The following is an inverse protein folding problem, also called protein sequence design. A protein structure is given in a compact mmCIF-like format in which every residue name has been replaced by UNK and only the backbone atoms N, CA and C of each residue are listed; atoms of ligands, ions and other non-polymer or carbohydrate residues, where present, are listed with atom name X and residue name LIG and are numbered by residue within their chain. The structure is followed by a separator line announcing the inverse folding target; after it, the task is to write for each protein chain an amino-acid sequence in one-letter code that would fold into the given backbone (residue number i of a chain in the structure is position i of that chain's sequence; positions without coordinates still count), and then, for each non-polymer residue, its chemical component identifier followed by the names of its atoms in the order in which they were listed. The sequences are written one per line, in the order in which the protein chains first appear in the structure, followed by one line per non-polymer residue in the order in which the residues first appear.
data_IF_850303002670
#
_entry.id   IF_850303002670
#
_cell.length_a   1.000
_cell.length_b   1.000
_cell.length_c   1.000
_cell.angle_alpha   90.00
_cell.angle_beta   90.00
_cell.angle_gamma   90.00
#
_symmetry.space_group_name_H-M   'P 1'
#
loop_
_entity.id
_entity.type
_entity.pdbx_description
1 polymer ?
2 non-polymer ?
3 non-polymer ?
4 water ?
#
# COMPACT_ATOMS: atom_id res chain seq x y z
N UNK A 3 10.92 -4.13 -24.62
CA UNK A 3 11.90 -4.72 -23.74
C UNK A 3 11.63 -4.33 -22.28
N UNK A 4 10.48 -3.75 -22.03
CA UNK A 4 9.96 -3.67 -20.68
C UNK A 4 8.72 -4.57 -20.59
N UNK A 5 8.71 -5.50 -19.64
CA UNK A 5 7.54 -6.37 -19.46
C UNK A 5 6.27 -5.60 -19.11
N UNK A 6 5.10 -6.13 -19.51
CA UNK A 6 3.86 -5.57 -19.06
C UNK A 6 3.64 -6.12 -17.64
N UNK A 7 4.16 -5.36 -16.68
CA UNK A 7 4.27 -5.88 -15.33
C UNK A 7 3.10 -5.48 -14.46
N UNK A 8 2.25 -6.47 -14.16
CA UNK A 8 1.09 -6.26 -13.32
C UNK A 8 1.25 -6.96 -11.98
N UNK A 9 2.50 -7.24 -11.61
CA UNK A 9 2.75 -7.82 -10.31
C UNK A 9 2.13 -7.02 -9.16
N UNK A 10 1.70 -7.71 -8.11
CA UNK A 10 0.96 -7.07 -7.05
C UNK A 10 1.81 -6.71 -5.85
N UNK A 11 3.10 -7.09 -5.83
CA UNK A 11 3.85 -6.80 -4.61
C UNK A 11 4.99 -7.80 -4.48
N UNK A 12 6.28 -7.59 -4.70
CA UNK A 12 6.90 -6.40 -5.25
C UNK A 12 6.29 -6.10 -6.63
N UNK A 13 6.48 -4.90 -7.10
CA UNK A 13 5.77 -4.42 -8.29
C UNK A 13 6.64 -3.50 -9.11
N UNK A 14 6.05 -2.93 -10.16
CA UNK A 14 6.80 -2.04 -11.04
C UNK A 14 7.41 -0.86 -10.29
N UNK A 15 8.61 -0.48 -10.70
CA UNK A 15 9.17 0.81 -10.34
C UNK A 15 9.19 1.67 -11.60
N UNK A 16 9.20 2.97 -11.46
CA UNK A 16 9.29 3.80 -12.67
C UNK A 16 10.62 3.50 -13.36
N UNK A 17 10.64 3.33 -14.68
CA UNK A 17 11.89 3.09 -15.37
C UNK A 17 12.93 4.18 -15.10
N UNK A 18 12.46 5.43 -15.04
CA UNK A 18 13.37 6.54 -14.77
C UNK A 18 14.09 6.38 -13.42
N UNK A 19 13.36 5.88 -12.42
CA UNK A 19 14.00 5.66 -11.12
C UNK A 19 15.02 4.56 -11.23
N UNK A 20 14.68 3.49 -11.98
CA UNK A 20 15.62 2.37 -12.12
C UNK A 20 16.87 2.87 -12.81
N UNK A 21 16.67 3.74 -13.81
CA UNK A 21 17.83 4.21 -14.55
C UNK A 21 18.73 5.14 -13.74
N UNK A 22 18.09 5.98 -12.91
CA UNK A 22 18.87 6.88 -12.07
C UNK A 22 19.68 6.12 -11.02
N UNK A 23 19.03 5.17 -10.35
CA UNK A 23 19.73 4.36 -9.38
C UNK A 23 20.78 3.49 -10.04
N UNK A 24 20.46 2.88 -11.21
CA UNK A 24 21.53 2.16 -11.90
C UNK A 24 22.74 3.06 -12.15
N UNK A 25 22.47 4.31 -12.54
CA UNK A 25 23.60 5.12 -13.02
C UNK A 25 24.59 5.43 -11.91
N UNK A 26 24.05 5.64 -10.70
CA UNK A 26 24.95 5.95 -9.59
C UNK A 26 25.12 4.77 -8.65
N UNK A 27 24.77 3.56 -9.05
CA UNK A 27 24.84 2.39 -8.19
C UNK A 27 26.25 2.08 -7.71
N UNK A 28 27.27 2.21 -8.58
CA UNK A 28 28.63 1.91 -8.16
C UNK A 28 29.26 3.10 -7.47
N UNK A 29 29.04 4.31 -7.98
CA UNK A 29 29.72 5.47 -7.43
C UNK A 29 28.69 6.57 -7.25
N UNK A 30 28.27 6.81 -6.03
CA UNK A 30 27.28 7.85 -5.74
C UNK A 30 27.93 9.22 -5.58
N UNK A 31 27.50 10.10 -6.46
CA UNK A 31 27.93 11.49 -6.44
C UNK A 31 29.44 11.61 -6.23
N UNK A 32 30.17 10.83 -7.04
CA UNK A 32 31.63 10.92 -7.01
C UNK A 32 32.24 10.83 -5.61
N UNK A 33 31.60 10.09 -4.71
CA UNK A 33 32.16 9.78 -3.39
C UNK A 33 33.12 8.61 -3.41
N UNK A 34 33.06 7.82 -4.48
CA UNK A 34 33.92 6.66 -4.60
C UNK A 34 33.35 5.50 -3.78
N UNK A 35 32.05 5.62 -3.49
CA UNK A 35 31.31 4.59 -2.80
C UNK A 35 29.90 4.53 -3.37
N UNK A 36 29.30 3.34 -3.29
CA UNK A 36 27.88 3.20 -3.59
C UNK A 36 27.12 3.75 -2.39
N UNK A 37 25.90 4.23 -2.59
CA UNK A 37 25.08 4.55 -1.41
C UNK A 37 24.97 3.35 -0.48
N UNK A 38 25.06 2.12 -0.99
CA UNK A 38 24.97 0.93 -0.16
C UNK A 38 26.16 0.71 0.75
N UNK A 39 27.29 1.38 0.53
CA UNK A 39 28.51 1.13 1.29
C UNK A 39 28.74 2.24 2.29
N UNK A 40 27.78 3.12 2.45
CA UNK A 40 27.95 4.26 3.34
C UNK A 40 27.33 4.09 4.72
N UNK A 41 27.96 4.83 5.64
CA UNK A 41 27.43 4.72 6.99
C UNK A 41 26.07 5.34 7.11
N UNK A 42 25.11 4.68 7.81
CA UNK A 42 23.83 5.33 8.01
C UNK A 42 23.89 6.53 8.97
N UNK A 43 24.98 6.75 9.67
CA UNK A 43 25.10 7.97 10.48
C UNK A 43 25.95 9.05 9.82
N UNK A 44 26.41 8.80 8.60
CA UNK A 44 27.12 9.77 7.77
C UNK A 44 26.23 10.80 7.14
N UNK A 45 26.81 11.98 6.81
CA UNK A 45 25.95 13.03 6.27
C UNK A 45 25.34 12.66 4.92
N UNK A 46 26.03 11.81 4.14
CA UNK A 46 25.57 11.60 2.77
C UNK A 46 24.32 10.74 2.83
N UNK A 47 24.40 9.64 3.59
CA UNK A 47 23.19 8.81 3.71
C UNK A 47 22.13 9.63 4.43
N UNK A 48 22.50 10.34 5.49
CA UNK A 48 21.46 11.04 6.24
C UNK A 48 20.69 12.02 5.40
N UNK A 49 21.36 12.66 4.45
CA UNK A 49 20.61 13.60 3.59
C UNK A 49 19.49 12.86 2.86
N UNK A 50 19.84 11.67 2.35
CA UNK A 50 18.79 10.90 1.65
C UNK A 50 17.68 10.52 2.62
N UNK A 51 18.07 9.99 3.78
CA UNK A 51 17.15 9.48 4.79
C UNK A 51 16.16 10.54 5.24
N UNK A 52 16.67 11.73 5.51
CA UNK A 52 15.85 12.86 5.94
C UNK A 52 15.03 13.47 4.81
N UNK A 53 15.62 13.55 3.62
CA UNK A 53 14.90 14.04 2.45
C UNK A 53 13.66 13.22 2.16
N UNK A 54 13.84 11.90 2.31
CA UNK A 54 12.69 11.00 2.01
C UNK A 54 11.55 11.34 2.93
N UNK A 55 11.86 11.54 4.23
CA UNK A 55 10.79 11.89 5.15
C UNK A 55 10.10 13.20 4.77
N UNK A 56 10.90 14.22 4.48
CA UNK A 56 10.32 15.52 4.14
C UNK A 56 9.52 15.45 2.85
N UNK A 57 10.07 14.73 1.85
CA UNK A 57 9.29 14.66 0.61
C UNK A 57 7.97 13.96 0.80
N UNK A 58 7.99 12.93 1.65
CA UNK A 58 6.76 12.18 1.87
C UNK A 58 5.73 13.10 2.49
N UNK A 59 6.13 13.80 3.56
CA UNK A 59 5.18 14.72 4.19
C UNK A 59 4.68 15.79 3.23
N UNK A 60 5.59 16.23 2.38
CA UNK A 60 5.24 17.34 1.48
C UNK A 60 4.19 16.88 0.50
N UNK A 61 4.32 15.63 0.05
CA UNK A 61 3.30 15.10 -0.84
C UNK A 61 1.93 15.12 -0.19
N UNK A 62 1.86 15.01 1.13
CA UNK A 62 0.64 14.99 1.90
C UNK A 62 0.23 16.33 2.48
N UNK A 63 0.80 17.44 2.01
CA UNK A 63 0.38 18.78 2.44
C UNK A 63 1.15 19.24 3.66
N UNK A 64 2.14 18.43 4.05
CA UNK A 64 3.01 18.78 5.15
C UNK A 64 2.31 19.18 6.45
N UNK A 65 1.45 18.33 6.95
CA UNK A 65 0.74 18.61 8.20
C UNK A 65 1.78 18.48 9.32
N UNK A 66 1.60 19.32 10.31
CA UNK A 66 2.53 19.25 11.44
C UNK A 66 2.16 18.13 12.38
N UNK A 67 3.15 17.71 13.17
CA UNK A 67 2.92 16.79 14.28
C UNK A 67 3.04 15.33 13.89
N UNK A 68 3.51 15.07 12.68
CA UNK A 68 3.66 13.72 12.20
C UNK A 68 5.11 13.41 11.90
N UNK A 69 5.50 12.17 12.24
CA UNK A 69 6.86 11.73 11.99
C UNK A 69 6.78 10.52 11.02
N UNK A 70 7.63 10.64 10.01
CA UNK A 70 7.79 9.53 9.07
C UNK A 70 8.86 8.56 9.57
N UNK A 71 8.51 7.31 9.80
CA UNK A 71 9.47 6.30 10.25
C UNK A 71 9.71 5.29 9.15
N UNK A 72 10.93 4.74 9.16
CA UNK A 72 11.26 3.67 8.25
C UNK A 72 11.58 2.45 9.12
N UNK A 73 10.69 1.48 8.99
CA UNK A 73 10.81 0.29 9.88
C UNK A 73 10.92 -0.94 9.01
N UNK A 74 11.71 -1.88 9.47
CA UNK A 74 11.82 -3.14 8.71
C UNK A 74 10.69 -4.09 9.12
N UNK A 75 10.57 -5.19 8.39
CA UNK A 75 9.64 -6.25 8.77
C UNK A 75 8.35 -6.32 7.98
N UNK A 76 8.14 -5.40 7.04
CA UNK A 76 6.94 -5.37 6.22
C UNK A 76 5.72 -4.89 6.96
N UNK A 77 4.63 -4.77 6.22
CA UNK A 77 3.36 -4.42 6.87
C UNK A 77 2.98 -5.53 7.85
N UNK A 78 3.37 -6.77 7.54
CA UNK A 78 2.96 -7.83 8.43
C UNK A 78 3.52 -7.61 9.83
N UNK A 79 4.73 -7.03 9.93
CA UNK A 79 5.25 -6.78 11.29
C UNK A 79 4.45 -5.67 11.96
N UNK A 80 3.98 -4.69 11.20
CA UNK A 80 3.12 -3.66 11.79
C UNK A 80 1.84 -4.25 12.38
N UNK A 81 1.36 -5.34 11.77
CA UNK A 81 0.15 -5.96 12.31
C UNK A 81 0.34 -6.32 13.79
N UNK A 82 1.56 -6.65 14.18
CA UNK A 82 1.85 -6.93 15.60
C UNK A 82 2.29 -5.67 16.33
N UNK A 83 3.13 -4.88 15.66
CA UNK A 83 3.72 -3.75 16.39
C UNK A 83 2.68 -2.71 16.76
N UNK A 84 1.65 -2.52 15.93
CA UNK A 84 0.59 -1.57 16.26
C UNK A 84 -0.12 -1.97 17.55
N UNK A 85 -0.72 -3.13 17.68
CA UNK A 85 -1.37 -3.46 18.98
C UNK A 85 -0.32 -3.56 20.08
N UNK A 86 0.90 -4.05 19.83
CA UNK A 86 1.90 -4.03 20.89
C UNK A 86 2.10 -2.67 21.50
N UNK A 87 2.04 -1.66 20.62
CA UNK A 87 2.25 -0.30 21.17
C UNK A 87 0.99 0.35 21.70
N UNK A 88 -0.16 0.06 21.09
CA UNK A 88 -1.37 0.82 21.40
C UNK A 88 -2.48 0.06 22.12
N UNK A 89 -2.41 -1.26 22.15
CA UNK A 89 -3.50 -2.02 22.74
C UNK A 89 -3.22 -2.26 24.22
N UNK A 90 -3.54 -1.26 25.03
CA UNK A 90 -3.30 -1.34 26.46
C UNK A 90 -4.25 -2.32 27.12
N UNK A 91 -3.82 -2.92 28.23
CA UNK A 91 -4.76 -3.78 28.97
C UNK A 91 -6.02 -2.97 29.33
N UNK A 92 -7.14 -3.65 29.15
CA UNK A 92 -8.45 -3.09 29.37
C UNK A 92 -9.01 -2.38 28.14
N UNK A 93 -8.20 -2.25 27.09
CA UNK A 93 -8.70 -1.53 25.90
C UNK A 93 -8.94 -2.60 24.83
N UNK A 94 -9.66 -2.20 23.78
CA UNK A 94 -10.00 -3.14 22.72
C UNK A 94 -9.56 -2.59 21.38
N UNK A 95 -8.85 -3.40 20.60
CA UNK A 95 -8.43 -2.98 19.25
C UNK A 95 -9.61 -3.21 18.31
N UNK A 96 -10.09 -2.17 17.68
CA UNK A 96 -11.24 -2.37 16.80
C UNK A 96 -10.76 -2.42 15.34
N UNK A 97 -11.31 -3.41 14.63
CA UNK A 97 -10.94 -3.57 13.22
C UNK A 97 -12.14 -3.46 12.27
N UNK A 98 -11.87 -2.85 11.10
CA UNK A 98 -12.84 -2.87 10.02
C UNK A 98 -12.48 -4.04 9.11
N UNK A 99 -13.37 -4.99 8.91
CA UNK A 99 -13.01 -6.25 8.24
C UNK A 99 -13.49 -6.24 6.79
N UNK A 100 -12.57 -6.02 5.87
CA UNK A 100 -12.88 -5.81 4.47
C UNK A 100 -12.26 -6.84 3.54
N UNK A 101 -11.69 -7.90 4.08
CA UNK A 101 -11.10 -8.94 3.24
C UNK A 101 -9.79 -9.44 3.79
N UNK A 102 -8.88 -9.88 2.91
CA UNK A 102 -7.77 -10.71 3.32
C UNK A 102 -6.76 -9.97 4.21
N UNK A 103 -6.49 -8.70 3.90
CA UNK A 103 -5.45 -8.07 4.72
C UNK A 103 -6.04 -7.57 6.02
N UNK A 104 -7.31 -7.14 6.03
CA UNK A 104 -7.91 -6.91 7.35
C UNK A 104 -7.87 -8.15 8.21
N UNK A 105 -8.21 -9.30 7.63
CA UNK A 105 -8.21 -10.50 8.45
C UNK A 105 -6.85 -10.84 9.02
N UNK A 106 -5.79 -10.63 8.23
CA UNK A 106 -4.45 -10.88 8.75
C UNK A 106 -4.16 -9.95 9.92
N UNK A 107 -4.60 -8.70 9.78
CA UNK A 107 -4.28 -7.72 10.80
C UNK A 107 -5.01 -8.05 12.10
N UNK A 108 -6.30 -8.41 11.96
CA UNK A 108 -7.03 -8.82 13.17
C UNK A 108 -6.39 -9.97 13.87
N UNK A 109 -6.02 -11.02 13.11
CA UNK A 109 -5.43 -12.22 13.72
C UNK A 109 -4.25 -11.91 14.59
N UNK A 110 -3.36 -11.01 14.13
CA UNK A 110 -2.21 -10.64 14.92
C UNK A 110 -2.61 -9.89 16.20
N UNK A 111 -3.57 -8.96 16.05
CA UNK A 111 -3.99 -8.19 17.19
C UNK A 111 -4.51 -9.14 18.27
N UNK A 112 -5.22 -10.21 17.91
CA UNK A 112 -5.73 -11.09 18.98
C UNK A 112 -4.65 -11.73 19.83
N UNK A 113 -3.45 -11.89 19.25
CA UNK A 113 -2.34 -12.44 20.05
C UNK A 113 -1.95 -11.47 21.16
N UNK A 114 -2.22 -10.19 20.94
CA UNK A 114 -1.69 -9.14 21.81
C UNK A 114 -2.69 -8.71 22.84
N UNK A 115 -3.98 -8.76 22.49
CA UNK A 115 -4.97 -8.32 23.47
C UNK A 115 -6.39 -8.38 22.90
N UNK A 116 -7.32 -7.72 23.57
CA UNK A 116 -8.73 -7.79 23.21
C UNK A 116 -9.04 -7.07 21.90
N UNK A 117 -9.79 -7.73 21.03
CA UNK A 117 -10.17 -7.13 19.74
C UNK A 117 -11.68 -7.08 19.60
N UNK A 118 -12.07 -6.25 18.64
CA UNK A 118 -13.46 -6.24 18.26
C UNK A 118 -13.62 -5.89 16.77
N UNK A 119 -14.55 -6.61 16.14
CA UNK A 119 -14.89 -6.25 14.78
C UNK A 119 -15.92 -5.15 14.79
N UNK A 120 -15.51 -3.97 14.38
CA UNK A 120 -16.37 -2.81 14.44
C UNK A 120 -17.20 -2.68 13.16
N UNK A 121 -16.80 -3.33 12.08
CA UNK A 121 -17.57 -3.25 10.82
C UNK A 121 -17.02 -4.35 9.92
N UNK A 122 -17.86 -4.81 9.00
CA UNK A 122 -17.44 -5.92 8.17
C UNK A 122 -18.22 -5.97 6.85
N UNK A 123 -17.53 -6.39 5.80
CA UNK A 123 -18.20 -6.61 4.52
C UNK A 123 -18.26 -8.09 4.18
N UNK A 124 -18.03 -8.93 5.20
CA UNK A 124 -18.06 -10.34 4.94
C UNK A 124 -19.43 -10.80 4.45
N UNK A 125 -20.50 -10.19 4.91
CA UNK A 125 -21.84 -10.59 4.46
C UNK A 125 -22.01 -10.37 2.95
N UNK A 126 -21.27 -9.46 2.31
CA UNK A 126 -21.31 -9.33 0.85
C UNK A 126 -20.15 -10.06 0.17
N UNK A 127 -19.52 -11.00 0.86
CA UNK A 127 -18.32 -11.68 0.42
C UNK A 127 -17.25 -10.67 -0.02
N UNK A 128 -17.22 -9.58 0.75
CA UNK A 128 -16.28 -8.49 0.67
C UNK A 128 -16.45 -7.66 -0.60
N UNK A 129 -17.61 -7.75 -1.27
CA UNK A 129 -17.90 -6.98 -2.48
C UNK A 129 -18.33 -5.55 -2.20
N UNK A 130 -18.89 -5.36 -1.01
CA UNK A 130 -19.50 -4.10 -0.69
C UNK A 130 -18.80 -3.53 0.53
N UNK A 131 -18.00 -2.50 0.35
CA UNK A 131 -17.33 -2.00 1.56
C UNK A 131 -18.34 -1.51 2.59
N UNK A 132 -17.99 -1.61 3.86
CA UNK A 132 -18.96 -1.14 4.86
C UNK A 132 -19.04 0.38 4.89
N UNK A 133 -20.21 0.92 5.24
CA UNK A 133 -20.29 2.36 5.47
C UNK A 133 -19.71 2.70 6.84
N UNK A 134 -18.73 3.58 6.86
CA UNK A 134 -18.04 3.82 8.13
C UNK A 134 -18.40 5.15 8.77
N UNK A 135 -18.93 6.07 8.00
CA UNK A 135 -19.34 7.41 8.44
C UNK A 135 -19.99 7.43 9.81
N UNK A 136 -20.75 6.40 10.15
CA UNK A 136 -21.22 6.18 11.51
C UNK A 136 -20.23 5.33 12.29
N UNK A 137 -20.38 4.01 12.25
CA UNK A 137 -19.68 3.05 13.07
C UNK A 137 -19.81 3.45 14.55
N UNK A 138 -20.14 2.48 15.39
CA UNK A 138 -20.14 2.80 16.82
C UNK A 138 -18.95 2.08 17.46
N UNK A 139 -18.32 2.80 18.38
CA UNK A 139 -17.20 2.27 19.13
C UNK A 139 -17.36 2.67 20.60
N UNK A 140 -16.64 1.90 21.41
CA UNK A 140 -16.72 2.22 22.83
C UNK A 140 -15.67 3.23 23.24
N UNK A 141 -15.76 3.57 24.52
CA UNK A 141 -14.79 4.41 25.19
C UNK A 141 -13.46 3.68 25.26
N UNK A 142 -13.58 2.37 25.52
CA UNK A 142 -12.30 1.68 25.78
C UNK A 142 -11.65 1.21 24.50
N UNK A 143 -12.01 1.77 23.37
CA UNK A 143 -11.33 1.45 22.11
C UNK A 143 -9.93 2.03 22.05
N UNK A 144 -8.95 1.18 21.78
CA UNK A 144 -7.56 1.58 21.66
C UNK A 144 -7.29 2.34 20.35
N UNK A 145 -8.03 1.92 19.34
CA UNK A 145 -7.88 2.47 18.00
C UNK A 145 -8.91 1.77 17.12
N UNK A 146 -9.11 2.34 15.96
CA UNK A 146 -9.88 1.73 14.90
C UNK A 146 -8.92 1.50 13.73
N UNK A 147 -8.75 0.25 13.32
CA UNK A 147 -7.84 -0.02 12.22
C UNK A 147 -8.63 -0.35 10.97
N UNK A 148 -8.24 0.23 9.84
CA UNK A 148 -8.88 -0.21 8.60
C UNK A 148 -7.77 -0.46 7.57
N UNK A 149 -8.19 -1.05 6.47
CA UNK A 149 -7.27 -1.33 5.37
C UNK A 149 -7.72 -0.47 4.20
N UNK A 150 -6.88 0.49 3.75
CA UNK A 150 -7.49 1.47 2.82
C UNK A 150 -7.82 0.85 1.47
N UNK A 151 -7.01 -0.11 1.07
CA UNK A 151 -7.11 -0.82 -0.20
C UNK A 151 -6.88 -2.30 0.01
N UNK A 152 -7.92 -3.12 -0.25
CA UNK A 152 -7.76 -4.57 -0.01
C UNK A 152 -7.18 -5.15 -1.30
N UNK A 153 -5.90 -5.38 -1.20
CA UNK A 153 -5.10 -5.66 -2.38
C UNK A 153 -5.53 -6.90 -3.11
N UNK A 154 -6.04 -7.85 -2.32
CA UNK A 154 -6.41 -9.13 -2.94
C UNK A 154 -7.84 -9.09 -3.44
N UNK A 155 -8.75 -8.43 -2.74
CA UNK A 155 -10.14 -8.47 -3.20
C UNK A 155 -10.41 -7.42 -4.27
N UNK A 156 -9.58 -6.37 -4.31
CA UNK A 156 -9.76 -5.28 -5.23
C UNK A 156 -10.75 -4.23 -4.76
N UNK A 157 -10.92 -4.02 -3.46
CA UNK A 157 -11.85 -3.05 -2.93
C UNK A 157 -11.07 -1.90 -2.31
N UNK A 158 -11.63 -0.69 -2.36
CA UNK A 158 -10.87 0.44 -1.81
C UNK A 158 -11.77 1.53 -1.25
N UNK A 159 -11.43 2.04 -0.06
CA UNK A 159 -12.22 3.12 0.51
C UNK A 159 -11.92 4.44 -0.21
N UNK A 160 -12.95 5.22 -0.49
CA UNK A 160 -12.71 6.53 -1.08
C UNK A 160 -12.51 7.58 -0.01
N UNK A 161 -13.03 7.30 1.17
CA UNK A 161 -12.95 8.25 2.26
C UNK A 161 -12.90 7.52 3.59
N UNK A 162 -12.55 8.26 4.64
CA UNK A 162 -12.36 7.67 5.94
C UNK A 162 -13.16 8.37 7.02
N UNK A 163 -13.47 7.63 8.07
CA UNK A 163 -14.29 8.20 9.14
C UNK A 163 -13.51 9.15 10.04
N UNK A 164 -14.22 10.07 10.66
CA UNK A 164 -13.80 10.92 11.74
C UNK A 164 -14.03 10.18 13.07
N UNK A 165 -12.93 9.74 13.69
CA UNK A 165 -13.09 8.87 14.85
C UNK A 165 -12.85 9.60 16.16
N UNK A 166 -12.75 10.93 16.12
CA UNK A 166 -12.61 11.62 17.41
C UNK A 166 -11.35 11.23 18.16
N UNK A 167 -11.47 10.96 19.46
CA UNK A 167 -10.31 10.66 20.28
C UNK A 167 -9.82 9.22 20.12
N UNK A 168 -10.56 8.41 19.37
CA UNK A 168 -10.06 7.08 19.11
C UNK A 168 -9.12 7.15 17.89
N UNK A 169 -7.84 6.85 18.04
CA UNK A 169 -6.96 6.97 16.87
C UNK A 169 -7.42 6.08 15.72
N UNK A 170 -7.42 6.61 14.51
CA UNK A 170 -7.71 5.87 13.30
C UNK A 170 -6.37 5.40 12.74
N UNK A 171 -6.29 4.11 12.41
CA UNK A 171 -5.04 3.59 11.86
C UNK A 171 -5.31 2.90 10.53
N UNK A 172 -4.46 3.15 9.53
CA UNK A 172 -4.78 2.62 8.19
C UNK A 172 -3.60 1.84 7.62
N UNK A 173 -3.89 0.59 7.22
CA UNK A 173 -2.95 -0.16 6.40
C UNK A 173 -3.11 0.32 4.94
N UNK A 174 -2.17 1.15 4.52
CA UNK A 174 -2.26 1.69 3.17
C UNK A 174 -1.21 1.08 2.25
N UNK A 175 -0.83 -0.14 2.57
CA UNK A 175 0.21 -0.80 1.80
C UNK A 175 0.04 -0.70 0.28
N UNK A 176 -1.18 -0.92 -0.18
CA UNK A 176 -1.32 -1.00 -1.65
C UNK A 176 -1.91 0.27 -2.25
N UNK A 177 -2.05 1.35 -1.48
CA UNK A 177 -2.50 2.56 -2.20
C UNK A 177 -1.83 3.80 -1.64
N UNK A 178 -0.84 3.64 -0.75
CA UNK A 178 -0.28 4.87 -0.15
C UNK A 178 0.38 5.75 -1.21
N UNK A 179 0.15 7.06 -1.18
CA UNK A 179 0.75 8.00 -2.12
C UNK A 179 0.27 7.71 -3.54
N UNK A 180 -0.94 7.17 -3.62
CA UNK A 180 -1.62 7.07 -4.91
C UNK A 180 -2.68 8.15 -5.02
N UNK A 181 -3.03 8.81 -3.91
CA UNK A 181 -4.14 9.73 -3.87
C UNK A 181 -3.94 10.63 -2.66
N UNK A 182 -4.39 11.85 -2.76
CA UNK A 182 -4.43 12.73 -1.60
C UNK A 182 -5.32 12.14 -0.51
N UNK A 183 -4.88 12.32 0.73
CA UNK A 183 -5.77 12.08 1.84
C UNK A 183 -5.34 13.02 2.98
N UNK A 184 -6.26 13.17 3.93
CA UNK A 184 -5.96 14.00 5.09
C UNK A 184 -5.35 13.17 6.21
N UNK A 185 -4.02 13.28 6.26
CA UNK A 185 -3.24 12.56 7.26
C UNK A 185 -3.76 12.88 8.67
N UNK A 186 -4.29 14.11 8.88
CA UNK A 186 -4.79 14.39 10.21
C UNK A 186 -5.97 13.55 10.61
N UNK A 187 -6.63 12.82 9.70
CA UNK A 187 -7.64 11.87 10.16
C UNK A 187 -7.04 10.69 10.92
N UNK A 188 -5.77 10.42 10.73
CA UNK A 188 -5.15 9.21 11.22
C UNK A 188 -4.17 9.44 12.35
N UNK A 189 -4.12 8.51 13.27
CA UNK A 189 -3.04 8.48 14.25
C UNK A 189 -1.84 7.76 13.67
N UNK A 190 -2.10 6.79 12.77
CA UNK A 190 -0.93 6.13 12.19
C UNK A 190 -1.37 5.60 10.84
N UNK A 191 -0.50 5.75 9.85
CA UNK A 191 -0.70 4.99 8.61
C UNK A 191 0.59 4.25 8.30
N UNK A 192 0.42 3.11 7.62
CA UNK A 192 1.63 2.36 7.28
C UNK A 192 1.51 1.66 5.92
N UNK A 193 2.68 1.32 5.42
CA UNK A 193 2.71 0.65 4.13
C UNK A 193 4.03 -0.08 3.89
N UNK A 194 3.98 -1.36 3.52
CA UNK A 194 5.23 -1.92 2.99
C UNK A 194 5.50 -1.11 1.70
N UNK A 195 6.75 -0.71 1.46
CA UNK A 195 7.03 0.13 0.34
C UNK A 195 6.87 -0.56 -1.01
N UNK A 196 7.00 -1.90 -1.02
CA UNK A 196 7.10 -2.64 -2.25
C UNK A 196 5.86 -2.63 -3.11
N UNK A 197 4.73 -2.09 -2.65
CA UNK A 197 3.63 -2.00 -3.62
C UNK A 197 3.64 -0.69 -4.40
N UNK A 198 3.63 0.46 -3.74
CA UNK A 198 3.57 1.72 -4.48
C UNK A 198 4.69 2.68 -4.18
N UNK A 199 5.81 2.27 -3.59
CA UNK A 199 6.78 3.29 -3.21
C UNK A 199 8.20 2.84 -3.53
N UNK A 200 8.35 1.61 -4.03
CA UNK A 200 9.70 1.15 -4.27
C UNK A 200 9.99 -0.31 -4.02
N UNK A 201 11.07 -0.43 -3.25
CA UNK A 201 11.67 -1.72 -2.96
C UNK A 201 10.96 -2.36 -1.79
N UNK A 202 11.08 -3.68 -1.74
CA UNK A 202 10.72 -4.37 -0.52
C UNK A 202 11.84 -4.21 0.49
N UNK A 203 11.53 -4.39 1.76
CA UNK A 203 12.56 -4.30 2.77
C UNK A 203 12.39 -3.02 3.58
N UNK A 204 11.52 -2.11 3.15
CA UNK A 204 11.22 -0.96 4.00
C UNK A 204 9.72 -0.82 4.18
N UNK A 205 9.30 -0.54 5.42
CA UNK A 205 7.95 -0.18 5.71
C UNK A 205 7.92 1.28 6.13
N UNK A 206 7.07 2.05 5.48
CA UNK A 206 6.83 3.43 5.84
C UNK A 206 5.73 3.46 6.89
N UNK A 207 6.04 4.09 8.02
CA UNK A 207 5.02 4.27 9.06
C UNK A 207 4.92 5.75 9.34
N UNK A 208 3.77 6.38 9.18
CA UNK A 208 3.67 7.83 9.52
C UNK A 208 2.81 7.93 10.76
N UNK A 209 3.36 8.54 11.83
CA UNK A 209 2.64 8.46 13.09
C UNK A 209 2.50 9.85 13.69
N UNK A 210 1.33 10.05 14.28
CA UNK A 210 1.13 11.25 15.08
C UNK A 210 2.03 11.23 16.30
N UNK A 211 2.95 12.19 16.43
CA UNK A 211 3.97 12.04 17.47
C UNK A 211 3.38 12.07 18.85
N UNK A 212 2.24 12.74 19.02
CA UNK A 212 1.68 12.75 20.38
C UNK A 212 1.15 11.40 20.82
N UNK A 213 1.06 10.46 19.87
CA UNK A 213 0.48 9.18 20.25
C UNK A 213 1.58 8.22 20.67
N UNK A 214 2.82 8.59 20.34
CA UNK A 214 3.89 7.63 20.64
C UNK A 214 4.99 8.25 21.45
N UNK A 215 4.65 9.30 22.22
CA UNK A 215 5.74 9.94 22.94
C UNK A 215 6.43 9.06 23.96
N UNK A 216 5.74 8.07 24.53
CA UNK A 216 6.31 7.18 25.52
C UNK A 216 5.81 5.77 25.29
N UNK A 217 6.57 4.95 24.58
CA UNK A 217 6.02 3.65 24.20
C UNK A 217 6.07 2.69 25.38
N UNK A 218 5.28 1.65 25.35
CA UNK A 218 5.31 0.68 26.46
C UNK A 218 6.70 0.16 26.76
N UNK A 219 7.13 0.31 28.03
CA UNK A 219 8.54 0.00 28.31
C UNK A 219 8.80 -1.49 28.40
N UNK A 220 7.77 -2.34 28.50
CA UNK A 220 8.01 -3.78 28.53
C UNK A 220 8.35 -4.33 27.14
N UNK A 221 8.16 -3.57 26.07
CA UNK A 221 8.36 -4.10 24.73
C UNK A 221 9.84 -4.17 24.32
N UNK A 222 10.14 -5.14 23.46
CA UNK A 222 11.49 -5.17 22.84
C UNK A 222 11.79 -3.80 22.27
N UNK A 223 13.01 -3.34 22.45
CA UNK A 223 13.41 -2.03 21.91
C UNK A 223 13.03 -1.80 20.46
N UNK A 224 13.25 -2.79 19.60
CA UNK A 224 12.93 -2.62 18.18
C UNK A 224 11.45 -2.64 17.82
N UNK A 225 10.60 -2.93 18.80
CA UNK A 225 9.17 -2.95 18.56
C UNK A 225 8.45 -1.79 19.23
N UNK A 226 9.22 -0.80 19.69
CA UNK A 226 8.62 0.41 20.22
C UNK A 226 8.61 1.52 19.19
N UNK A 227 7.51 2.24 18.98
CA UNK A 227 7.57 3.39 18.06
C UNK A 227 8.55 4.46 18.56
N UNK A 228 8.70 4.67 19.87
CA UNK A 228 9.58 5.78 20.26
C UNK A 228 11.03 5.50 19.95
N UNK A 229 11.46 4.25 19.86
CA UNK A 229 12.80 3.96 19.40
C UNK A 229 13.08 4.56 18.03
N UNK A 230 12.05 4.47 17.15
CA UNK A 230 12.21 5.03 15.82
C UNK A 230 12.01 6.55 15.83
N UNK A 231 11.02 7.02 16.61
CA UNK A 231 10.85 8.48 16.56
C UNK A 231 12.08 9.20 17.11
N UNK A 232 12.50 8.76 18.29
CA UNK A 232 13.52 9.51 19.00
C UNK A 232 14.89 9.34 18.36
N UNK A 233 15.08 8.28 17.55
CA UNK A 233 16.37 8.04 16.94
C UNK A 233 16.25 8.25 15.41
N UNK A 234 15.16 8.88 14.98
CA UNK A 234 15.03 9.17 13.56
C UNK A 234 15.22 7.91 12.72
N UNK A 235 14.66 6.81 13.18
CA UNK A 235 14.72 5.50 12.49
C UNK A 235 16.15 5.01 12.31
N UNK A 236 17.10 5.53 13.10
CA UNK A 236 18.51 5.12 12.98
C UNK A 236 19.03 4.58 14.30
N UNK A 237 18.13 4.09 15.15
CA UNK A 237 18.64 3.43 16.37
C UNK A 237 19.54 2.27 16.00
N UNK A 238 19.13 1.51 14.99
CA UNK A 238 19.99 0.47 14.46
C UNK A 238 20.17 0.74 12.96
N UNK A 239 20.79 -0.23 12.29
CA UNK A 239 21.03 0.03 10.86
C UNK A 239 19.75 -0.02 10.05
N UNK A 240 19.38 1.03 9.32
CA UNK A 240 18.15 1.03 8.56
C UNK A 240 18.35 0.29 7.24
N UNK A 241 17.26 0.04 6.56
CA UNK A 241 17.37 -0.55 5.21
C UNK A 241 17.75 0.53 4.22
N UNK A 242 19.05 0.84 4.22
CA UNK A 242 19.42 2.15 3.64
C UNK A 242 19.25 2.19 2.13
N UNK A 243 19.59 1.11 1.45
CA UNK A 243 19.34 1.21 0.00
C UNK A 243 17.87 1.30 -0.31
N UNK A 244 17.02 0.59 0.46
CA UNK A 244 15.59 0.69 0.26
C UNK A 244 15.12 2.11 0.50
N UNK A 245 15.66 2.81 1.51
CA UNK A 245 15.16 4.16 1.75
C UNK A 245 15.62 5.12 0.66
N UNK A 246 16.85 4.87 0.17
CA UNK A 246 17.34 5.64 -0.98
C UNK A 246 16.37 5.46 -2.14
N UNK A 247 15.93 4.21 -2.39
CA UNK A 247 15.03 3.99 -3.52
C UNK A 247 13.68 4.61 -3.24
N UNK A 248 13.17 4.54 -2.00
CA UNK A 248 11.96 5.31 -1.74
C UNK A 248 12.14 6.79 -2.06
N UNK A 249 13.27 7.38 -1.66
CA UNK A 249 13.49 8.81 -1.94
C UNK A 249 13.42 9.04 -3.45
N UNK A 250 14.04 8.16 -4.23
CA UNK A 250 13.97 8.36 -5.67
C UNK A 250 12.57 8.24 -6.20
N UNK A 251 11.76 7.29 -5.70
CA UNK A 251 10.35 7.20 -6.11
C UNK A 251 9.62 8.46 -5.69
N UNK A 252 9.87 8.98 -4.47
CA UNK A 252 9.16 10.19 -4.07
C UNK A 252 9.50 11.34 -5.01
N UNK A 253 10.77 11.45 -5.40
CA UNK A 253 11.09 12.51 -6.38
C UNK A 253 10.27 12.31 -7.65
N UNK A 254 10.16 11.05 -8.09
CA UNK A 254 9.40 10.78 -9.30
C UNK A 254 7.95 11.15 -9.13
N UNK A 255 7.35 10.83 -7.97
CA UNK A 255 5.95 11.17 -7.75
C UNK A 255 5.75 12.66 -7.87
N UNK A 256 6.68 13.41 -7.29
CA UNK A 256 6.52 14.88 -7.41
C UNK A 256 6.62 15.26 -8.88
N UNK A 257 7.58 14.68 -9.62
CA UNK A 257 7.70 14.98 -11.05
C UNK A 257 6.40 14.70 -11.79
N UNK A 258 5.61 13.73 -11.32
CA UNK A 258 4.41 13.33 -12.01
C UNK A 258 3.21 14.21 -11.64
N UNK A 259 3.48 15.17 -10.74
CA UNK A 259 2.47 16.13 -10.37
C UNK A 259 1.92 15.83 -8.99
N UNK A 260 2.74 15.14 -8.18
CA UNK A 260 2.26 14.96 -6.81
C UNK A 260 1.11 13.97 -6.72
N UNK A 261 0.52 13.87 -5.54
CA UNK A 261 -0.59 12.92 -5.35
C UNK A 261 -1.79 13.24 -6.20
N UNK A 262 -2.05 14.54 -6.44
CA UNK A 262 -3.21 14.86 -7.27
C UNK A 262 -2.91 14.43 -8.70
N UNK A 263 -1.66 14.58 -9.14
CA UNK A 263 -1.34 14.15 -10.52
C UNK A 263 -1.42 12.65 -10.69
N UNK A 264 -0.79 11.92 -9.74
CA UNK A 264 -0.81 10.46 -9.95
C UNK A 264 -2.21 9.93 -9.80
N UNK A 265 -2.99 10.56 -8.93
CA UNK A 265 -4.36 10.09 -8.79
C UNK A 265 -5.10 10.18 -10.12
N UNK A 266 -4.87 11.31 -10.82
CA UNK A 266 -5.60 11.51 -12.07
C UNK A 266 -5.17 10.48 -13.10
N UNK A 267 -3.88 10.22 -13.10
CA UNK A 267 -3.30 9.29 -14.06
C UNK A 267 -3.76 7.87 -13.79
N UNK A 268 -3.78 7.57 -12.48
CA UNK A 268 -4.25 6.25 -12.08
C UNK A 268 -5.74 6.09 -12.35
N UNK A 269 -6.54 7.14 -12.14
CA UNK A 269 -7.95 7.06 -12.47
C UNK A 269 -8.17 6.76 -13.94
N UNK A 270 -7.35 7.38 -14.79
CA UNK A 270 -7.40 7.11 -16.23
C UNK A 270 -7.04 5.65 -16.53
N UNK A 271 -5.96 5.16 -15.93
CA UNK A 271 -5.59 3.76 -16.14
C UNK A 271 -6.70 2.82 -15.74
N UNK A 272 -7.22 3.07 -14.53
CA UNK A 272 -8.23 2.21 -13.96
C UNK A 272 -9.51 2.28 -14.79
N UNK A 273 -9.87 3.49 -15.19
CA UNK A 273 -11.12 3.68 -15.94
C UNK A 273 -11.06 2.89 -17.24
N UNK A 274 -9.89 2.92 -17.91
CA UNK A 274 -9.76 2.10 -19.13
C UNK A 274 -10.06 0.65 -18.89
N UNK A 275 -9.55 0.07 -17.78
CA UNK A 275 -9.71 -1.36 -17.56
C UNK A 275 -11.13 -1.66 -17.10
N UNK A 276 -11.68 -0.78 -16.23
CA UNK A 276 -13.05 -1.05 -15.77
C UNK A 276 -14.02 -0.94 -16.95
N UNK A 277 -13.72 -0.02 -17.84
CA UNK A 277 -14.58 0.10 -19.02
C UNK A 277 -14.50 -1.17 -19.87
N UNK A 278 -13.31 -1.70 -20.08
CA UNK A 278 -13.13 -2.97 -20.81
C UNK A 278 -13.92 -4.09 -20.16
N UNK A 279 -13.96 -4.15 -18.83
CA UNK A 279 -14.79 -5.13 -18.16
C UNK A 279 -16.27 -4.81 -18.35
N UNK A 280 -16.66 -3.57 -18.09
CA UNK A 280 -18.08 -3.21 -18.06
C UNK A 280 -18.74 -3.27 -19.44
N UNK A 281 -17.96 -3.08 -20.49
CA UNK A 281 -18.46 -3.06 -21.86
C UNK A 281 -18.27 -4.42 -22.54
N UNK A 282 -17.96 -5.44 -21.75
CA UNK A 282 -17.59 -6.75 -22.27
C UNK A 282 -18.81 -7.65 -22.45
N UNK A 283 -20.01 -7.06 -22.36
CA UNK A 283 -21.20 -7.90 -22.45
C UNK A 283 -21.16 -9.09 -21.50
N UNK A 284 -20.67 -8.86 -20.27
CA UNK A 284 -20.60 -9.91 -19.29
C UNK A 284 -19.45 -10.87 -19.43
N UNK A 285 -18.64 -10.77 -20.47
CA UNK A 285 -17.55 -11.76 -20.61
C UNK A 285 -16.58 -11.61 -19.46
N UNK A 286 -16.31 -10.37 -19.09
CA UNK A 286 -15.46 -10.16 -17.92
C UNK A 286 -16.38 -9.64 -16.84
N UNK A 287 -16.20 -10.06 -15.58
CA UNK A 287 -17.10 -9.53 -14.54
C UNK A 287 -16.27 -8.98 -13.39
N UNK A 288 -16.52 -7.74 -12.98
CA UNK A 288 -15.81 -7.23 -11.83
C UNK A 288 -16.12 -8.03 -10.58
N UNK A 289 -15.15 -8.17 -9.68
CA UNK A 289 -15.40 -8.94 -8.45
C UNK A 289 -16.15 -8.08 -7.44
N UNK A 290 -15.80 -6.81 -7.28
CA UNK A 290 -16.49 -6.02 -6.25
C UNK A 290 -17.53 -5.03 -6.81
N UNK A 291 -18.39 -4.53 -5.92
CA UNK A 291 -19.36 -3.53 -6.34
C UNK A 291 -18.66 -2.31 -6.95
N UNK A 292 -19.30 -1.71 -7.94
CA UNK A 292 -18.79 -0.51 -8.57
C UNK A 292 -18.37 0.52 -7.55
N UNK A 293 -19.18 0.75 -6.53
CA UNK A 293 -18.78 1.83 -5.61
C UNK A 293 -17.65 1.42 -4.69
N UNK A 294 -17.20 0.17 -4.74
CA UNK A 294 -16.10 -0.22 -3.86
C UNK A 294 -14.84 -0.48 -4.68
N UNK A 295 -14.92 -0.20 -5.99
CA UNK A 295 -13.77 -0.51 -6.84
C UNK A 295 -12.46 0.16 -6.48
N UNK A 296 -11.39 -0.62 -6.41
CA UNK A 296 -10.06 -0.08 -6.24
C UNK A 296 -9.50 0.47 -7.55
N UNK A 297 -8.74 1.54 -7.45
CA UNK A 297 -7.98 2.01 -8.61
C UNK A 297 -6.56 1.44 -8.62
N UNK A 298 -6.21 0.64 -7.63
CA UNK A 298 -4.89 0.03 -7.56
C UNK A 298 -4.87 -1.44 -7.94
N UNK A 299 -5.91 -2.19 -7.58
CA UNK A 299 -5.90 -3.64 -7.85
C UNK A 299 -7.25 -3.97 -8.43
N UNK A 300 -7.30 -4.26 -9.73
CA UNK A 300 -8.62 -4.43 -10.33
C UNK A 300 -8.90 -5.90 -10.47
N UNK A 301 -9.93 -6.40 -9.77
CA UNK A 301 -10.13 -7.86 -9.77
C UNK A 301 -11.30 -8.23 -10.67
N UNK A 302 -11.20 -9.31 -11.44
CA UNK A 302 -12.35 -9.63 -12.30
C UNK A 302 -12.33 -11.12 -12.63
N UNK A 303 -13.46 -11.68 -13.03
CA UNK A 303 -13.52 -13.06 -13.41
C UNK A 303 -14.06 -13.26 -14.82
N UNK A 304 -13.88 -14.50 -15.28
CA UNK A 304 -14.52 -14.88 -16.54
C UNK A 304 -15.64 -15.86 -16.23
N UNK A 305 -16.28 -16.43 -17.26
CA UNK A 305 -17.45 -17.25 -16.91
C UNK A 305 -17.04 -18.57 -16.30
N UNK A 306 -15.77 -18.94 -16.38
CA UNK A 306 -15.39 -20.23 -15.79
C UNK A 306 -13.92 -20.27 -15.45
N UNK A 307 -13.61 -21.21 -14.55
CA UNK A 307 -12.22 -21.34 -14.11
C UNK A 307 -11.36 -21.72 -15.30
N UNK A 308 -11.97 -22.45 -16.23
CA UNK A 308 -11.19 -22.90 -17.38
C UNK A 308 -10.79 -21.69 -18.22
N UNK A 309 -11.77 -20.79 -18.42
CA UNK A 309 -11.44 -19.60 -19.17
C UNK A 309 -10.39 -18.75 -18.45
N UNK A 310 -10.47 -18.74 -17.13
CA UNK A 310 -9.50 -17.91 -16.41
C UNK A 310 -8.12 -18.49 -16.54
N UNK A 311 -7.99 -19.81 -16.53
CA UNK A 311 -6.69 -20.44 -16.69
C UNK A 311 -6.13 -20.15 -18.08
N UNK A 312 -7.00 -20.12 -19.08
CA UNK A 312 -6.57 -19.82 -20.43
C UNK A 312 -6.08 -18.37 -20.54
N UNK A 313 -6.82 -17.49 -19.89
CA UNK A 313 -6.44 -16.08 -19.85
C UNK A 313 -5.05 -15.94 -19.25
N UNK A 314 -4.89 -16.53 -18.06
CA UNK A 314 -3.57 -16.44 -17.42
C UNK A 314 -2.47 -16.97 -18.32
N UNK A 315 -2.62 -18.19 -18.85
CA UNK A 315 -1.49 -18.67 -19.67
C UNK A 315 -1.26 -17.85 -20.92
N UNK A 316 -2.36 -17.48 -21.60
CA UNK A 316 -2.17 -16.74 -22.85
C UNK A 316 -1.57 -15.36 -22.53
N UNK A 317 -2.03 -14.72 -21.45
CA UNK A 317 -1.42 -13.43 -21.10
C UNK A 317 0.07 -13.56 -20.81
N UNK A 318 0.44 -14.60 -20.06
CA UNK A 318 1.85 -14.83 -19.76
C UNK A 318 2.66 -14.99 -21.04
N UNK A 319 2.11 -15.75 -21.98
CA UNK A 319 2.84 -15.92 -23.25
C UNK A 319 2.93 -14.66 -24.10
N UNK A 320 2.08 -13.64 -23.91
CA UNK A 320 2.18 -12.37 -24.61
C UNK A 320 2.93 -11.33 -23.80
N UNK A 321 3.54 -11.79 -22.70
CA UNK A 321 4.43 -10.97 -21.94
C UNK A 321 3.81 -10.18 -20.83
N UNK A 322 2.61 -10.59 -20.38
CA UNK A 322 2.02 -9.97 -19.21
C UNK A 322 2.43 -10.74 -17.97
N UNK A 323 2.84 -10.02 -16.94
CA UNK A 323 3.27 -10.69 -15.73
C UNK A 323 2.31 -10.41 -14.59
N UNK A 324 1.96 -11.45 -13.84
CA UNK A 324 1.31 -11.24 -12.56
C UNK A 324 -0.18 -11.11 -12.56
N UNK A 325 -0.91 -11.40 -13.63
CA UNK A 325 -2.35 -11.19 -13.68
C UNK A 325 -3.21 -12.23 -12.98
N UNK A 326 -2.66 -13.40 -12.70
CA UNK A 326 -3.46 -14.41 -12.03
C UNK A 326 -3.86 -13.92 -10.64
N UNK A 327 -5.15 -13.99 -10.33
CA UNK A 327 -5.61 -13.53 -9.03
C UNK A 327 -5.29 -14.44 -7.88
N UNK A 328 -5.46 -14.01 -6.62
CA UNK A 328 -5.30 -15.01 -5.55
C UNK A 328 -6.37 -16.08 -5.60
N UNK A 329 -6.01 -17.29 -5.14
CA UNK A 329 -7.00 -18.38 -5.12
C UNK A 329 -8.28 -18.02 -4.40
N UNK A 330 -8.22 -17.32 -3.26
CA UNK A 330 -9.46 -17.04 -2.55
C UNK A 330 -10.45 -16.25 -3.38
N UNK A 331 -9.97 -15.54 -4.39
CA UNK A 331 -10.83 -14.65 -5.17
C UNK A 331 -11.15 -15.36 -6.50
N UNK A 332 -10.08 -15.99 -6.97
CA UNK A 332 -9.92 -16.56 -8.28
C UNK A 332 -9.96 -15.51 -9.38
N UNK A 333 -9.98 -15.94 -10.63
CA UNK A 333 -9.96 -14.93 -11.69
C UNK A 333 -8.62 -14.23 -11.76
N UNK A 334 -8.73 -12.93 -12.06
CA UNK A 334 -7.62 -12.12 -12.49
C UNK A 334 -7.52 -10.90 -11.58
N UNK A 335 -6.31 -10.37 -11.53
CA UNK A 335 -6.07 -9.13 -10.79
C UNK A 335 -5.09 -8.29 -11.60
N UNK A 336 -5.54 -7.13 -12.05
CA UNK A 336 -4.61 -6.18 -12.68
C UNK A 336 -4.14 -5.18 -11.63
N UNK A 337 -2.89 -5.33 -11.17
CA UNK A 337 -2.35 -4.37 -10.19
C UNK A 337 -1.73 -3.21 -10.98
N UNK A 338 -2.17 -2.00 -10.68
CA UNK A 338 -1.88 -0.85 -11.53
C UNK A 338 -1.45 0.34 -10.69
N UNK A 339 -0.54 0.03 -9.77
CA UNK A 339 0.13 1.03 -8.94
C UNK A 339 0.69 2.21 -9.74
N UNK A 340 1.09 3.28 -9.04
CA UNK A 340 1.55 4.49 -9.73
C UNK A 340 2.48 4.25 -10.92
N UNK A 341 3.47 3.40 -10.70
CA UNK A 341 4.51 3.22 -11.70
C UNK A 341 4.10 2.33 -12.86
N UNK A 342 2.98 1.63 -12.79
CA UNK A 342 2.50 0.84 -13.93
C UNK A 342 2.05 1.83 -14.98
N UNK A 343 2.71 1.85 -16.13
CA UNK A 343 2.33 2.89 -17.08
C UNK A 343 0.97 2.70 -17.76
N UNK A 344 0.35 3.80 -18.17
CA UNK A 344 -0.85 3.72 -19.00
C UNK A 344 -0.68 2.77 -20.17
N UNK A 345 0.50 2.72 -20.77
CA UNK A 345 0.79 1.84 -21.89
C UNK A 345 0.61 0.37 -21.58
N UNK A 346 0.92 -0.02 -20.35
CA UNK A 346 0.71 -1.43 -19.99
C UNK A 346 -0.79 -1.71 -19.91
N UNK A 347 -1.52 -0.69 -19.42
CA UNK A 347 -2.97 -0.83 -19.27
C UNK A 347 -3.64 -0.90 -20.63
N UNK A 348 -3.17 -0.08 -21.56
CA UNK A 348 -3.64 -0.16 -22.93
C UNK A 348 -3.38 -1.53 -23.52
N UNK A 349 -2.16 -2.04 -23.34
CA UNK A 349 -1.85 -3.38 -23.83
C UNK A 349 -2.75 -4.44 -23.21
N UNK A 350 -3.01 -4.29 -21.90
CA UNK A 350 -3.89 -5.22 -21.22
C UNK A 350 -5.30 -5.17 -21.78
N UNK A 351 -5.90 -4.00 -22.00
CA UNK A 351 -7.28 -4.02 -22.49
C UNK A 351 -7.31 -4.49 -23.95
N UNK A 352 -6.27 -4.14 -24.69
CA UNK A 352 -6.20 -4.70 -26.06
C UNK A 352 -6.19 -6.21 -26.00
N UNK A 353 -5.34 -6.76 -25.12
CA UNK A 353 -5.28 -8.21 -24.95
C UNK A 353 -6.65 -8.73 -24.49
N UNK A 354 -7.29 -8.01 -23.56
CA UNK A 354 -8.58 -8.53 -23.07
C UNK A 354 -9.58 -8.66 -24.20
N UNK A 355 -9.54 -7.72 -25.12
CA UNK A 355 -10.44 -7.71 -26.28
C UNK A 355 -10.10 -8.84 -27.23
N UNK A 356 -8.79 -8.98 -27.52
CA UNK A 356 -8.37 -10.07 -28.40
C UNK A 356 -8.70 -11.45 -27.85
N UNK A 357 -8.49 -11.60 -26.55
CA UNK A 357 -8.78 -12.90 -25.91
C UNK A 357 -10.26 -13.20 -26.04
N UNK A 358 -11.06 -12.19 -25.66
CA UNK A 358 -12.51 -12.39 -25.67
C UNK A 358 -13.01 -12.85 -27.04
N UNK A 359 -12.47 -12.19 -28.07
CA UNK A 359 -12.95 -12.47 -29.43
C UNK A 359 -12.38 -13.77 -29.98
N UNK A 360 -11.27 -14.21 -29.38
CA UNK A 360 -10.60 -15.43 -29.85
C UNK A 360 -11.25 -16.66 -29.22
N UNK A 361 -12.20 -16.39 -28.35
CA UNK A 361 -12.98 -17.35 -27.57
C UNK A 361 -14.42 -17.25 -28.07
N UNK A 362 -14.65 -16.15 -28.80
CA UNK A 362 -15.97 -15.91 -29.34
C UNK A 362 -16.30 -16.60 -30.64
X LIG B 1 -1.29 -5.25 3.86
X LIG B 1 -1.62 -4.97 2.57
X LIG B 1 -2.87 -4.12 2.30
X LIG B 1 -0.84 -5.46 1.55
X LIG B 1 -1.20 -5.16 0.27
X LIG B 1 0.27 -6.24 1.83
X LIG B 1 1.20 -6.78 0.73
X LIG B 1 0.59 -6.51 3.14
X LIG B 1 -0.20 -6.01 4.15
X LIG B 1 1.80 -7.34 3.53
X LIG B 1 3.03 -6.66 3.36
X LIG B 1 4.39 -7.39 3.72
X LIG B 1 5.48 -6.36 3.58
X LIG B 1 4.57 -8.53 2.75
X LIG B 1 4.28 -7.88 5.15
X LIG C 1 7.29 -10.54 26.89
X LIG C 1 7.76 -10.93 28.18
X LIG C 1 7.66 -9.06 26.75
X LIG C 1 6.92 -8.28 27.72
X LIG C 1 7.40 -8.58 25.32
X LIG C 1 6.81 -7.24 25.36
#
# INVERSE_FOLDING_TARGET
MSERAYNFNAGPAALPLEVLERAQAEFVDYQHTGMSIMEMSHRGAVYEAVHNEAQARLLALLGNPTGYKVLFIQGGASTQFAMIPMNFLKEGQTANYVMTGSWASKALKEAKLIGDTHVAASSEASNYMTLPKLQEIQLQDNAAYLHLTSNETIEGAQFKAFPDTGSVPLIGDMSSDILSRPFDLNQFGLVYAGAQKNLGPSGVTVVIVREDLVAESPKHLPTMLRYDTYVKNNSLYNTPPSFGIYMVNEVLKWIEERGGLEGVQQANRKKASLIYDAIDQSGGFYRGCVDVDSRSDMNITFRLASEELEKEFVKASEQEGFVGLKGHRSVGGLRASIYNAVPYESCEALVQFMEHFKRSRG
PLP N1 C2 C2A C3 O3 C4 C4A C5 C6 C5A O4P P O1P O2P O3P
GOL C1 O1 C2 O2 C3 O3
#
